data_IF_039765785783
#
_entry.id   IF_039765785783
#
_cell.length_a   1.000
_cell.length_b   1.000
_cell.length_c   1.000
_cell.angle_alpha   90.00
_cell.angle_beta   90.00
_cell.angle_gamma   90.00
#
_symmetry.space_group_name_H-M   'P 1'
#
loop_
_entity.id
_entity.type
_entity.pdbx_description
1 polymer ?
#
# COMPACT_ATOMS: atom_id res chain seq x y z
N UNK A 1 18.97 0.89 15.10
CA UNK A 1 18.50 1.77 15.05
C UNK A 1 19.36 3.42 15.32
N UNK A 2 19.99 2.90 16.45
CA UNK A 2 21.04 3.91 17.00
C UNK A 2 22.18 4.97 16.46
N UNK A 3 22.43 4.14 15.13
CA UNK A 3 23.35 4.87 13.93
C UNK A 3 22.82 5.33 12.87
N UNK A 4 21.59 4.80 12.39
CA UNK A 4 20.87 5.33 11.36
C UNK A 4 20.61 7.05 11.67
N UNK A 5 20.87 7.85 10.82
CA UNK A 5 20.31 9.00 10.11
C UNK A 5 19.05 9.11 9.68
N UNK A 6 18.81 9.90 10.23
CA UNK A 6 17.02 10.08 9.85
C UNK A 6 17.32 12.26 9.25
N UNK A 7 16.35 12.67 8.57
CA UNK A 7 16.68 13.89 8.25
C UNK A 7 15.66 14.57 8.41
N UNK A 8 15.02 15.43 9.30
CA UNK A 8 13.40 16.28 9.60
C UNK A 8 12.71 15.37 10.20
N UNK A 9 12.83 13.98 11.12
CA UNK A 9 11.70 13.33 11.32
C UNK A 9 10.29 13.62 11.93
N UNK A 10 9.38 13.81 11.34
CA UNK A 10 8.16 14.60 11.82
C UNK A 10 6.73 13.70 12.48
N UNK A 11 6.61 12.90 11.56
CA UNK A 11 5.52 11.50 11.96
C UNK A 11 5.94 10.20 12.75
N UNK A 12 5.24 9.42 14.02
CA UNK A 12 5.64 8.34 14.53
C UNK A 12 4.52 7.75 14.66
N UNK A 13 4.70 6.69 14.08
CA UNK A 13 3.40 5.65 14.58
C UNK A 13 3.89 4.01 15.02
N UNK A 14 3.17 3.44 16.33
CA UNK A 14 3.93 2.20 16.51
C UNK A 14 2.44 1.30 16.16
N UNK A 15 2.64 0.16 15.85
CA UNK A 15 1.44 -1.22 15.77
C UNK A 15 1.62 -1.71 17.25
N UNK A 16 0.35 -2.51 16.95
CA UNK A 16 0.17 -3.51 18.14
C UNK A 16 1.39 -4.73 18.22
N UNK A 17 2.38 -4.64 17.35
CA UNK A 17 3.61 -5.66 17.73
C UNK A 17 4.53 -4.90 18.32
N UNK A 18 4.60 -3.79 18.19
CA UNK A 18 5.30 -2.91 18.97
C UNK A 18 6.54 -2.27 17.79
N UNK A 19 6.10 -2.49 16.51
CA UNK A 19 7.24 -2.25 15.51
C UNK A 19 6.22 -0.64 15.50
N UNK A 20 8.16 0.62 15.83
CA UNK A 20 7.90 2.02 14.96
C UNK A 20 7.73 2.27 13.90
N UNK A 21 7.05 2.91 12.87
CA UNK A 21 7.16 3.82 11.42
C UNK A 21 7.26 5.20 12.39
N UNK A 22 8.34 5.41 11.11
CA UNK A 22 8.95 7.04 10.89
C UNK A 22 8.60 7.75 10.09
N UNK A 23 8.55 8.61 9.67
CA UNK A 23 8.38 9.76 8.38
C UNK A 23 9.80 10.41 8.55
N UNK A 24 10.36 10.10 7.88
CA UNK A 24 11.69 10.22 7.44
C UNK A 24 11.43 11.45 6.41
N UNK A 25 10.85 12.48 6.86
CA UNK A 25 10.60 13.45 5.53
C UNK A 25 11.13 14.03 4.45
N UNK A 26 12.47 14.64 5.06
CA UNK A 26 13.23 15.30 4.04
C UNK A 26 14.24 14.17 3.36
N UNK A 27 13.75 12.89 3.48
CA UNK A 27 14.34 12.11 2.73
C UNK A 27 13.52 10.90 2.43
N UNK A 28 12.28 11.58 2.28
CA UNK A 28 11.08 10.93 1.32
C UNK A 28 11.38 9.58 1.25
N UNK A 29 11.05 9.35 2.43
CA UNK A 29 10.99 7.68 2.53
C UNK A 29 10.13 7.08 4.04
N UNK A 30 9.63 6.19 4.77
CA UNK A 30 8.88 5.71 5.58
C UNK A 30 10.13 4.79 6.38
N UNK A 31 10.11 5.16 7.66
CA UNK A 31 11.08 3.65 7.98
C UNK A 31 10.51 3.18 9.05
N UNK A 32 10.91 2.21 9.57
CA UNK A 32 10.63 0.63 10.53
C UNK A 32 11.46 0.39 11.27
N UNK A 33 11.25 0.45 12.60
CA UNK A 33 12.26 -0.20 13.72
C UNK A 33 11.55 -1.42 14.47
N UNK A 34 12.02 -2.55 13.83
CA UNK A 34 11.62 -3.44 14.79
C UNK A 34 11.43 -4.10 16.39
N UNK A 35 11.22 -4.72 16.65
CA UNK A 35 11.48 -5.21 18.30
C UNK A 35 12.82 -5.72 18.64
N UNK A 36 13.63 -5.93 17.76
CA UNK A 36 14.92 -6.00 17.59
C UNK A 36 15.90 -5.09 17.41
N UNK A 37 15.26 -3.78 17.32
CA UNK A 37 16.13 -2.33 17.23
C UNK A 37 16.65 -2.32 15.68
N UNK A 38 16.18 -3.36 14.74
CA UNK A 38 16.99 -2.88 13.23
C UNK A 38 15.81 -2.15 13.24
N UNK A 39 16.32 -0.79 12.28
CA UNK A 39 15.67 0.01 11.31
C UNK A 39 16.10 -0.43 9.79
N UNK A 40 14.84 -0.39 9.20
CA UNK A 40 14.66 -0.52 7.52
C UNK A 40 13.22 0.50 6.98
N UNK A 41 13.96 0.63 5.80
CA UNK A 41 12.57 1.17 4.81
C UNK A 41 11.66 0.40 4.44
N UNK A 42 9.95 0.71 4.31
CA UNK A 42 8.84 0.10 4.10
C UNK A 42 8.57 1.00 3.15
N UNK A 43 8.59 2.08 2.71
CA UNK A 43 7.89 2.74 1.48
C UNK A 43 8.85 3.97 1.26
N UNK A 44 8.61 4.26 0.04
CA UNK A 44 9.99 5.40 -0.52
C UNK A 44 10.97 5.37 -1.08
N UNK A 45 11.17 5.51 -2.38
CA UNK A 45 12.93 5.52 -2.62
C UNK A 45 13.27 6.76 -3.02
N UNK A 46 12.63 8.12 -2.81
CA UNK A 46 12.99 9.47 -2.98
C UNK A 46 11.96 10.18 -3.74
N UNK A 47 11.89 11.63 -3.66
CA UNK A 47 11.00 12.52 -3.86
C UNK A 47 10.66 12.17 -5.03
N UNK A 48 8.93 12.62 -5.10
CA UNK A 48 8.30 12.72 -6.42
C UNK A 48 7.00 12.23 -6.04
N UNK A 49 6.00 11.64 -7.02
CA UNK A 49 5.18 10.91 -6.85
C UNK A 49 5.44 9.01 -7.73
N UNK A 50 4.30 8.28 -7.68
CA UNK A 50 5.23 7.15 -8.20
C UNK A 50 4.17 5.89 -7.88
N UNK A 51 4.40 4.80 -8.06
CA UNK A 51 4.50 3.74 -7.97
C UNK A 51 3.07 2.74 -7.01
N UNK A 52 1.48 3.08 -7.08
CA UNK A 52 0.54 2.71 -6.99
C UNK A 52 0.22 1.31 -7.28
N UNK A 53 -0.50 0.66 -6.79
CA UNK A 53 -0.63 -0.92 -7.10
C UNK A 53 1.20 -1.40 -6.75
N UNK A 54 1.88 -1.21 -7.03
CA UNK A 54 3.27 -1.57 -6.92
C UNK A 54 4.02 -1.31 -5.49
N UNK A 55 4.66 -2.05 -5.37
CA UNK A 55 6.12 -1.93 -4.19
C UNK A 55 5.97 -0.25 -3.43
N UNK A 56 5.80 -0.56 -2.33
CA UNK A 56 6.02 0.68 -1.42
C UNK A 56 7.44 0.86 -1.33
N UNK A 57 8.34 0.21 -1.01
CA UNK A 57 9.69 0.34 -1.02
C UNK A 57 10.29 1.38 -2.59
N UNK A 58 9.35 0.77 -3.69
CA UNK A 58 9.52 1.53 -5.01
C UNK A 58 8.78 2.72 -5.67
N UNK A 59 7.73 2.89 -4.69
CA UNK A 59 7.61 3.92 -4.87
C UNK A 59 7.95 5.18 -4.46
N UNK A 60 7.81 6.37 -5.12
CA UNK A 60 8.15 7.95 -4.83
C UNK A 60 7.28 8.73 -4.22
N UNK A 61 7.60 9.09 -2.76
CA UNK A 61 7.32 9.65 -2.07
C UNK A 61 7.44 11.21 -1.98
N UNK A 62 6.51 12.66 -1.31
CA UNK A 62 7.45 14.03 -1.58
C UNK A 62 7.11 14.33 0.07
N UNK A 63 8.15 14.48 0.58
CA UNK A 63 7.91 15.34 2.18
C UNK A 63 6.63 14.54 2.99
N UNK A 64 6.89 12.94 3.04
CA UNK A 64 5.73 12.55 4.18
C UNK A 64 5.57 13.20 5.35
N UNK A 65 4.82 13.80 5.65
CA UNK A 65 5.10 14.58 7.15
C UNK A 65 4.31 13.73 8.71
N UNK A 66 3.14 12.47 7.91
CA UNK A 66 2.97 12.07 9.40
C UNK A 66 2.43 10.33 8.66
N UNK A 67 2.45 9.41 9.53
CA UNK A 67 1.96 7.73 9.54
C UNK A 67 1.06 7.55 10.51
N UNK A 68 -0.04 6.91 10.29
CA UNK A 68 -0.65 6.24 11.35
C UNK A 68 -0.94 4.64 10.89
N UNK A 69 -0.91 3.82 11.95
CA UNK A 69 -1.32 2.57 11.38
C UNK A 69 -2.65 1.84 12.33
N UNK A 70 -3.20 1.40 11.30
CA UNK A 70 -4.33 0.36 11.98
C UNK A 70 -4.67 -0.67 12.75
N UNK A 71 -4.82 -1.89 13.23
CA UNK A 71 -5.16 -3.33 13.98
C UNK A 71 -4.87 -4.52 12.43
N UNK A 72 -4.88 -3.78 11.56
CA UNK A 72 -5.35 -4.46 10.48
C UNK A 72 -3.73 -5.00 9.38
N UNK A 73 -2.87 -3.95 10.08
CA UNK A 73 -1.42 -3.81 9.35
C UNK A 73 -1.51 -2.74 8.02
N UNK A 74 -2.87 -1.97 8.03
CA UNK A 74 -1.91 -0.63 7.24
C UNK A 74 -1.93 0.56 7.74
N UNK A 75 -0.63 1.05 6.76
CA UNK A 75 0.66 2.68 7.21
C UNK A 75 -0.18 3.23 5.87
N UNK A 76 -0.65 4.25 6.59
CA UNK A 76 -1.94 5.20 6.52
C UNK A 76 -0.27 6.41 6.36
N UNK A 77 0.21 6.58 5.24
CA UNK A 77 1.13 7.86 5.04
C UNK A 77 0.25 9.33 4.19
N UNK A 78 0.50 10.78 5.29
CA UNK A 78 0.48 12.07 4.54
C UNK A 78 1.70 12.01 3.67
N UNK A 79 0.99 11.71 2.52
CA UNK A 79 2.35 12.10 1.09
C UNK A 79 2.07 13.56 0.92
N UNK A 80 2.84 14.61 1.86
CA UNK A 80 1.75 15.95 1.81
C UNK A 80 2.28 16.90 1.34
N UNK A 81 3.84 17.13 0.17
CA UNK A 81 3.94 17.74 -0.93
C UNK A 81 3.40 16.86 -2.21
N UNK A 82 2.70 16.18 -2.41
CA UNK A 82 1.95 15.69 -3.46
C UNK A 82 0.80 15.71 -2.94
N UNK A 83 -0.01 16.20 -1.78
CA UNK A 83 -0.90 16.35 -1.81
C UNK A 83 -1.88 15.56 -1.74
N UNK A 84 -1.90 14.32 -0.99
CA UNK A 84 -2.02 12.62 -1.15
C UNK A 84 -2.20 11.92 0.53
N UNK A 85 -3.11 11.10 0.73
CA UNK A 85 -2.93 9.97 1.50
C UNK A 85 -2.48 8.66 0.37
N UNK A 86 -1.66 8.43 1.17
CA UNK A 86 -0.92 6.74 0.80
C UNK A 86 -1.21 5.43 1.61
N UNK A 87 -1.75 4.51 1.13
CA UNK A 87 -1.46 3.58 2.31
C UNK A 87 -0.52 2.72 1.66
N UNK A 88 -0.02 1.63 2.59
CA UNK A 88 0.77 0.87 2.62
C UNK A 88 0.29 -0.22 3.34
N UNK A 89 -0.45 -1.43 2.37
CA UNK A 89 -0.37 -2.56 3.18
C UNK A 89 1.19 -3.69 3.40
N UNK A 90 0.67 -3.56 4.99
CA UNK A 90 2.06 -4.13 5.36
C UNK A 90 2.74 -5.81 5.52
N UNK A 91 1.20 -5.99 4.75
CA UNK A 91 1.81 -7.76 4.49
C UNK A 91 1.89 -8.08 3.45
N UNK A 92 1.12 -7.37 2.31
CA UNK A 92 1.58 -7.34 1.00
C UNK A 92 3.04 -6.72 0.31
N UNK A 93 3.14 -5.58 1.23
CA UNK A 93 4.38 -4.28 0.93
C UNK A 93 3.87 -3.94 -0.52
N UNK A 94 2.69 -3.90 -0.38
CA UNK A 94 1.78 -2.35 -1.37
C UNK A 94 1.18 -1.38 -1.69
N UNK A 95 1.49 -0.18 -2.26
CA UNK A 95 1.70 1.11 -1.48
C UNK A 95 0.35 1.62 -2.71
N UNK A 96 -0.54 2.17 -2.27
CA UNK A 96 -2.30 3.00 -3.47
C UNK A 96 -2.30 4.66 -2.04
N UNK A 97 -2.85 5.25 -3.27
CA UNK A 97 -3.39 6.35 -2.98
C UNK A 97 -4.62 6.03 -2.66
N UNK A 98 -4.85 6.41 -2.11
CA UNK A 98 -6.54 6.50 -1.18
C UNK A 98 -7.26 7.89 -0.98
N UNK A 99 -6.53 8.94 -1.05
CA UNK A 99 -7.28 10.12 -0.82
C UNK A 99 -6.24 11.34 -1.70
N UNK A 100 -6.67 12.58 -2.30
CA UNK A 100 -6.36 13.27 -2.87
C UNK A 100 -5.50 13.40 -4.08
N UNK A 101 -5.67 14.26 -4.77
CA UNK A 101 -4.34 14.30 -6.09
C UNK A 101 -4.16 15.93 -6.74
N UNK A 102 -3.60 15.67 -7.52
CA UNK A 102 -2.58 16.74 -7.75
C UNK A 102 -3.73 17.97 -8.28
N UNK A 103 -3.63 19.54 -7.92
CA UNK A 103 -4.55 20.64 -8.00
C UNK A 103 -4.56 21.42 -8.78
N UNK A 104 -5.20 20.70 -10.17
CA UNK A 104 -5.17 21.31 -11.23
C UNK A 104 -6.68 21.69 -11.25
N UNK A 105 -6.66 23.10 -11.01
CA UNK A 105 -7.70 24.27 -10.89
C UNK A 105 -8.86 24.33 -11.44
N UNK A 106 -10.27 22.91 -11.30
CA UNK A 106 -11.22 22.82 -12.10
C UNK A 106 -12.37 22.45 -10.94
N UNK A 107 -13.03 23.09 -10.39
CA UNK A 107 -14.20 22.57 -9.48
C UNK A 107 -14.63 22.21 -8.38
N UNK A 108 -15.23 22.55 -7.27
CA UNK A 108 -15.12 21.42 -6.18
C UNK A 108 -16.27 19.87 -6.39
N UNK A 109 -15.22 19.03 -6.21
CA UNK A 109 -15.15 17.27 -6.81
C UNK A 109 -17.06 17.44 -6.26
N UNK A 110 -17.95 16.52 -7.15
CA UNK A 110 -18.76 15.92 -7.03
C UNK A 110 -18.56 15.06 -5.91
N UNK A 111 -19.51 14.70 -4.80
CA UNK A 111 -19.79 14.32 -4.07
C UNK A 111 -19.10 12.83 -4.12
N UNK A 112 -18.33 12.15 -3.62
CA UNK A 112 -18.29 10.47 -3.65
C UNK A 112 -17.02 10.08 -4.14
N UNK A 113 -15.64 10.53 -3.70
CA UNK A 113 -14.49 9.24 -3.60
C UNK A 113 -12.92 10.00 -3.40
N UNK A 114 -12.49 9.44 -2.34
CA UNK A 114 -11.31 9.94 -1.32
C UNK A 114 -10.47 10.22 -3.01
N UNK A 115 -10.63 9.77 -4.11
CA UNK A 115 -9.16 9.85 -4.93
C UNK A 115 -9.74 11.52 -5.67
N UNK A 116 -11.03 11.75 -5.43
CA UNK A 116 -11.25 13.38 -5.88
C UNK A 116 -11.30 14.22 -5.51
N UNK A 117 -10.92 14.10 -3.90
CA UNK A 117 -11.10 15.10 -2.79
C UNK A 117 -9.66 15.93 -3.09
N UNK A 118 -9.59 17.28 -3.48
CA UNK A 118 -8.56 18.27 -3.18
C UNK A 118 -8.21 18.41 -2.11
N UNK A 119 -7.06 17.38 -1.41
CA UNK A 119 -6.62 17.73 -0.20
C UNK A 119 -5.25 18.91 -0.53
N UNK A 120 -5.17 19.58 0.48
CA UNK A 120 -4.27 20.96 0.45
C UNK A 120 -3.03 20.89 1.37
N UNK A 121 -2.16 20.50 1.08
CA UNK A 121 -0.66 19.44 2.01
C UNK A 121 -1.33 19.24 3.67
N UNK A 122 -2.05 17.96 3.41
CA UNK A 122 -2.40 16.76 4.51
C UNK A 122 -1.47 17.06 5.55
N UNK A 123 -1.05 17.26 6.83
CA UNK A 123 -0.30 17.65 7.38
C UNK A 123 0.07 16.35 8.87
N UNK A 124 -1.32 15.97 9.21
CA UNK A 124 -1.25 15.31 10.24
C UNK A 124 -2.65 13.73 9.55
N UNK A 125 -2.28 12.72 10.30
CA UNK A 125 -3.30 11.48 10.16
C UNK A 125 -3.70 10.82 12.00
N UNK A 126 -4.95 10.94 11.78
CA UNK A 126 -5.13 9.76 12.74
C UNK A 126 -6.45 8.49 12.53
N UNK A 127 -5.65 7.17 12.72
CA UNK A 127 -6.45 5.91 12.52
C UNK A 127 -7.54 5.67 13.77
N UNK A 128 -9.00 5.41 13.99
CA UNK A 128 -9.63 4.92 14.80
C UNK A 128 -9.28 3.13 14.94
N UNK A 129 -9.57 2.68 16.21
CA UNK A 129 -10.00 1.03 15.80
C UNK A 129 -10.90 0.90 15.08
N UNK A 130 -11.64 1.55 14.58
CA UNK A 130 -13.01 1.00 13.81
C UNK A 130 -12.24 1.06 11.97
N UNK A 131 -11.36 1.58 11.86
CA UNK A 131 -11.26 2.04 10.80
C UNK A 131 -11.24 3.18 10.37
N UNK A 132 -11.96 4.21 10.65
CA UNK A 132 -12.04 5.40 10.42
C UNK A 132 -10.73 6.22 10.41
N UNK A 133 -10.81 6.76 9.48
CA UNK A 133 -8.89 8.13 9.20
C UNK A 133 -9.37 9.43 8.85
N UNK A 134 -8.92 10.28 10.01
CA UNK A 134 -9.15 11.25 10.17
C UNK A 134 -7.52 11.92 9.33
N UNK A 135 -7.75 13.04 8.85
CA UNK A 135 -6.89 13.49 7.76
C UNK A 135 -7.05 15.58 8.27
N UNK A 136 -5.78 15.65 8.61
CA UNK A 136 -5.68 17.58 8.49
C UNK A 136 -5.41 17.94 7.23
N UNK A 137 -5.90 18.56 6.65
CA UNK A 137 -6.70 18.85 5.64
C UNK A 137 -6.09 20.41 5.63
N UNK A 138 -4.50 21.03 5.50
CA UNK A 138 -4.25 21.81 7.15
C UNK A 138 -4.34 23.35 6.05
N UNK A 139 -3.77 23.18 4.71
CA UNK A 139 -4.00 24.50 4.20
C UNK A 139 -5.94 24.98 3.44
N UNK A 140 -6.68 23.31 3.54
CA UNK A 140 -7.80 24.08 3.81
C UNK A 140 -8.88 24.25 4.83
N UNK A 141 -8.10 24.40 5.84
CA UNK A 141 -8.39 24.72 7.60
C UNK A 141 -9.55 23.95 7.73
N UNK A 142 -9.17 22.31 7.56
CA UNK A 142 -10.32 21.39 7.77
C UNK A 142 -9.66 20.07 8.27
N UNK A 143 -10.63 19.24 9.26
CA UNK A 143 -10.09 18.01 9.12
C UNK A 143 -11.63 16.95 8.36
N UNK A 144 -10.75 16.19 7.79
CA UNK A 144 -11.32 15.17 6.71
C UNK A 144 -11.71 13.80 7.70
N UNK A 145 -13.13 13.30 7.34
CA UNK A 145 -13.31 12.53 8.24
C UNK A 145 -13.28 10.79 6.73
N UNK A 146 -12.63 9.92 6.73
CA UNK A 146 -12.99 8.63 5.74
C UNK A 146 -12.91 8.11 5.99
N UNK A 147 -13.46 7.09 5.82
CA UNK A 147 -14.13 5.42 5.88
C UNK A 147 -13.32 5.06 4.58
N UNK A 148 -12.26 3.98 5.06
CA UNK A 148 -11.73 3.52 4.18
C UNK A 148 -11.97 1.82 4.00
N UNK A 149 -13.07 1.12 2.84
CA UNK A 149 -13.39 0.02 3.28
C UNK A 149 -12.38 -0.87 2.07
N UNK A 150 -11.32 -1.14 2.83
CA UNK A 150 -10.28 -1.97 2.54
C UNK A 150 -11.35 -3.43 2.82
N UNK A 151 -11.88 -4.48 1.09
CA UNK A 151 -12.57 -5.46 1.36
C UNK A 151 -11.89 -6.31 2.44
N UNK A 152 -12.49 -6.89 3.51
CA UNK A 152 -12.17 -7.82 4.07
C UNK A 152 -11.03 -8.96 3.07
N UNK A 153 -9.64 -9.02 3.13
CA UNK A 153 -9.03 -9.87 2.69
C UNK A 153 -10.12 -11.45 2.97
N UNK A 154 -10.31 -11.54 1.49
CA UNK A 154 -11.49 -12.53 1.08
C UNK A 154 -11.38 -13.89 2.51
N UNK A 155 -11.54 -14.20 3.39
CA UNK A 155 -11.77 -15.42 4.30
C UNK A 155 -12.37 -16.22 3.04
N UNK A 156 -11.55 -17.28 2.71
CA UNK A 156 -12.42 -18.64 1.52
C UNK A 156 -13.23 -18.67 2.36
N UNK A 157 -14.29 -18.85 1.71
CA UNK A 157 -15.25 -19.86 1.91
C UNK A 157 -14.69 -20.83 1.51
N UNK A 158 -14.63 -21.95 2.30
CA UNK A 158 -14.22 -23.38 1.72
C UNK A 158 -14.68 -23.85 0.84
N UNK A 159 -14.52 -23.42 -0.80
CA UNK A 159 -14.47 -23.47 -1.68
C UNK A 159 -14.47 -25.06 -2.09
N UNK A 160 -15.09 -25.74 -1.75
CA UNK A 160 -14.70 -26.95 -2.50
C UNK A 160 -13.63 -27.55 -3.33
N UNK A 161 -12.65 -28.55 -3.28
CA UNK A 161 -11.99 -28.78 -3.65
C UNK A 161 -11.90 -29.50 -4.79
N UNK A 162 -11.95 -28.62 -5.98
CA UNK A 162 -12.38 -29.16 -7.23
C UNK A 162 -12.05 -28.27 -8.46
N UNK A 163 -10.94 -27.95 -8.67
CA UNK A 163 -10.12 -27.26 -9.74
C UNK A 163 -8.93 -26.58 -9.36
N UNK A 164 -7.81 -27.21 -9.84
CA UNK A 164 -6.37 -26.36 -10.59
C UNK A 164 -6.62 -25.17 -11.30
N UNK A 165 -6.79 -24.19 -10.25
CA UNK A 165 -6.39 -23.03 -10.87
C UNK A 165 -6.68 -21.56 -10.07
N UNK A 166 -7.04 -21.57 -8.84
CA UNK A 166 -6.27 -19.98 -8.05
C UNK A 166 -5.89 -20.15 -7.34
N UNK A 167 -4.42 -21.55 -6.76
CA UNK A 167 -3.68 -21.50 -5.76
C UNK A 167 -2.40 -21.23 -6.70
N UNK A 168 -2.46 -21.72 -8.10
CA UNK A 168 -1.17 -21.69 -8.79
C UNK A 168 -0.04 -20.25 -8.78
N UNK A 169 -0.76 -19.06 -8.55
CA UNK A 169 0.18 -18.38 -8.37
C UNK A 169 0.75 -17.74 -7.15
N UNK A 170 0.56 -18.24 -6.52
CA UNK A 170 1.01 -18.23 -4.52
C UNK A 170 2.16 -18.66 -4.33
N UNK A 171 3.36 -18.31 -4.72
CA UNK A 171 4.63 -18.86 -5.33
C UNK A 171 5.06 -18.61 -4.04
N UNK A 172 5.05 -18.22 -2.58
CA UNK A 172 5.67 -18.25 -1.69
C UNK A 172 4.88 -19.64 -0.29
N UNK A 173 3.79 -19.47 -0.75
CA UNK A 173 2.44 -20.40 -0.40
C UNK A 173 2.07 -19.76 1.46
N UNK A 174 1.95 -18.26 1.42
CA UNK A 174 1.53 -17.71 2.16
C UNK A 174 -0.28 -17.59 2.34
N UNK A 175 -0.33 -18.16 1.65
CA UNK A 175 -1.86 -18.22 0.99
C UNK A 175 -2.57 -16.92 0.63
N UNK A 176 -1.68 -16.07 0.04
CA UNK A 176 -1.94 -14.56 -1.13
C UNK A 176 -1.31 -14.85 -2.36
N UNK A 177 -1.60 -14.56 -2.81
CA UNK A 177 -1.74 -13.82 -4.58
C UNK A 177 -0.77 -12.30 -4.59
N UNK A 178 0.52 -11.81 -4.03
CA UNK A 178 1.20 -10.51 -3.54
C UNK A 178 2.27 -9.91 -4.26
N UNK A 179 3.25 -9.21 -3.83
CA UNK A 179 4.02 -8.35 -4.50
C UNK A 179 5.24 -9.36 -4.41
N UNK A 180 5.36 -10.33 -2.94
CA UNK A 180 6.56 -11.36 -2.70
C UNK A 180 6.36 -12.50 -3.93
N UNK A 181 4.80 -12.68 -4.43
CA UNK A 181 4.78 -13.91 -5.39
C UNK A 181 4.92 -13.26 -6.73
N UNK A 182 4.75 -12.15 -7.12
CA UNK A 182 5.87 -11.40 -8.42
C UNK A 182 7.23 -11.33 -8.51
N UNK A 183 7.87 -10.85 -7.19
CA UNK A 183 9.23 -10.88 -7.16
C UNK A 183 9.55 -12.64 -7.42
N UNK A 184 9.00 -13.67 -6.90
CA UNK A 184 9.42 -14.87 -7.25
C UNK A 184 9.29 -15.06 -8.44
N UNK A 185 8.36 -15.24 -9.04
CA UNK A 185 7.44 -15.35 -10.53
C UNK A 185 9.09 -14.34 -11.39
N UNK A 186 9.04 -13.02 -11.29
CA UNK A 186 9.69 -12.33 -12.74
C UNK A 186 11.33 -12.90 -12.07
N UNK A 187 11.85 -13.60 -11.14
CA UNK A 187 13.08 -14.33 -10.68
C UNK A 187 13.56 -15.81 -12.20
N UNK A 188 11.92 -16.36 -12.09
CA UNK A 188 11.76 -17.58 -12.95
C UNK A 188 11.55 -17.03 -14.40
N UNK A 189 11.64 -15.92 -14.80
CA UNK A 189 11.54 -15.45 -16.40
C UNK A 189 12.21 -15.82 -16.68
N UNK A 190 12.03 -16.04 -18.04
CA UNK A 190 12.55 -16.82 -19.35
C UNK A 190 13.10 -18.32 -19.07
N UNK A 191 13.00 -18.97 -17.91
CA UNK A 191 13.42 -20.17 -17.38
C UNK A 191 12.00 -20.92 -17.97
N UNK A 192 12.17 -22.49 -17.77
CA UNK A 192 10.99 -23.88 -17.67
C UNK A 192 10.76 -24.36 -16.60
N UNK A 193 11.11 -23.53 -15.16
CA UNK A 193 10.58 -23.98 -14.01
C UNK A 193 8.81 -24.44 -13.91
N UNK A 194 8.53 -25.38 -13.75
CA UNK A 194 6.93 -25.40 -14.06
C UNK A 194 6.35 -25.30 -12.45
N UNK A 195 6.89 -24.58 -11.86
CA UNK A 195 6.19 -23.96 -10.87
C UNK A 195 5.51 -22.68 -11.08
N UNK A 196 6.39 -22.17 -11.75
CA UNK A 196 6.27 -21.03 -12.59
C UNK A 196 5.62 -20.56 -13.80
N UNK A 197 5.42 -21.41 -14.51
CA UNK A 197 5.17 -21.83 -15.84
C UNK A 197 3.08 -22.24 -15.65
N UNK A 198 2.62 -21.16 -15.62
CA UNK A 198 1.09 -21.19 -15.06
C UNK A 198 0.35 -21.31 -16.19
N UNK A 199 0.96 -21.26 -17.64
CA UNK A 199 0.18 -21.67 -18.70
C UNK A 199 0.36 -23.39 -19.23
N UNK A 200 1.38 -23.50 -18.53
CA UNK A 200 1.76 -24.95 -18.79
C UNK A 200 2.44 -25.55 -20.51
N UNK A 201 3.27 -24.00 -20.53
CA UNK A 201 3.46 -24.34 -22.04
C UNK A 201 5.00 -24.42 -22.09
N UNK A 202 5.79 -25.33 -20.98
CA UNK A 202 6.78 -25.46 -20.71
C UNK A 202 8.00 -24.06 -21.11
N UNK A 203 7.62 -23.11 -20.35
CA UNK A 203 8.39 -21.88 -20.23
C UNK A 203 7.79 -20.68 -19.40
N UNK A 204 8.44 -20.33 -18.32
CA UNK A 204 7.41 -18.97 -17.75
C UNK A 204 7.98 -17.84 -19.04
N UNK A 205 6.76 -17.50 -19.28
CA UNK A 205 7.34 -16.02 -20.04
C UNK A 205 6.14 -15.12 -20.01
N UNK A 206 5.39 -14.08 -20.86
CA UNK A 206 4.35 -13.68 -21.05
C UNK A 206 2.83 -13.67 -20.59
N UNK A 207 2.78 -14.94 -21.28
CA UNK A 207 1.46 -15.71 -21.15
C UNK A 207 1.52 -16.19 -19.73
N UNK A 208 2.28 -16.75 -19.14
CA UNK A 208 2.07 -16.66 -17.09
C UNK A 208 2.30 -15.63 -16.97
N UNK A 209 2.66 -14.22 -17.40
CA UNK A 209 2.41 -12.95 -16.39
C UNK A 209 1.00 -12.64 -16.39
N UNK A 210 0.11 -12.87 -17.40
CA UNK A 210 -0.93 -12.48 -17.57
C UNK A 210 -2.00 -13.12 -16.70
N UNK A 211 -1.47 -14.27 -16.58
CA UNK A 211 -2.22 -15.41 -15.68
C UNK A 211 -1.79 -14.90 -14.74
N UNK A 212 -0.72 -14.51 -13.81
CA UNK A 212 -0.36 -14.18 -13.06
C UNK A 212 -1.14 -12.79 -12.45
N UNK A 213 -1.36 -12.05 -13.27
CA UNK A 213 -1.54 -10.38 -13.26
C UNK A 213 -3.32 -10.88 -13.00
N UNK A 214 -3.98 -11.62 -13.63
CA UNK A 214 -5.77 -12.26 -13.56
C UNK A 214 -5.47 -12.69 -12.41
N UNK A 215 -4.45 -13.64 -11.73
CA UNK A 215 -4.61 -14.59 -10.70
C UNK A 215 -4.49 -13.16 -9.29
N UNK A 216 -3.95 -12.28 -9.08
CA UNK A 216 -3.60 -11.24 -8.47
C UNK A 216 -4.53 -10.32 -8.48
N UNK A 217 -4.87 -10.20 -9.24
CA UNK A 217 -6.29 -8.75 -9.84
C UNK A 217 -7.35 -9.36 -8.97
N UNK A 218 -8.00 -10.80 -9.16
CA UNK A 218 -9.05 -11.35 -8.57
C UNK A 218 -8.62 -11.83 -6.94
N UNK A 219 -7.46 -11.70 -6.15
CA UNK A 219 -7.01 -12.07 -5.22
C UNK A 219 -7.53 -10.62 -4.40
N UNK A 220 -6.99 -9.55 -5.31
CA UNK A 220 -7.19 -8.16 -4.44
C UNK A 220 -8.53 -7.54 -3.85
N UNK A 221 -9.50 -8.07 -4.99
CA UNK A 221 -10.99 -7.25 -4.70
C UNK A 221 -10.85 -5.63 -5.18
N UNK A 222 -9.72 -5.32 -5.22
CA UNK A 222 -9.56 -3.77 -5.30
C UNK A 222 -10.31 -2.81 -5.70
N UNK A 223 -11.51 -2.61 -5.06
CA UNK A 223 -12.65 -1.47 -5.36
C UNK A 223 -13.02 -0.86 -3.98
N UNK A 224 -11.74 0.23 -3.96
CA UNK A 224 -11.94 1.43 -2.68
C UNK A 224 -14.14 1.70 -3.29
N UNK A 225 -14.70 1.31 -2.46
CA UNK A 225 -16.01 1.19 -2.17
C UNK A 225 -16.32 2.52 -1.04
N UNK A 226 -16.40 3.52 -1.29
CA UNK A 226 -16.18 4.46 -0.30
C UNK A 226 -17.86 4.72 0.48
N UNK A 227 -18.48 4.46 1.30
CA UNK A 227 -19.93 4.58 1.66
C UNK A 227 -20.31 5.50 2.63
N UNK A 228 -20.39 6.94 1.62
CA UNK A 228 -20.77 8.04 2.59
C UNK A 228 -20.16 8.97 3.51
N UNK A 229 -20.46 9.92 3.47
CA UNK A 229 -19.79 11.28 4.79
C UNK A 229 -21.01 10.72 5.59
#
# INVERSE_FOLDING_TARGET
>A
AIEAQLNQPLGVAVDRLGRVYIADTSNNRIRMIDTDGIITTVGGMGEGFSGDGGPAVLARLNGPRDVAVDTLGHLFIADTDNNRIRVVDLISGVIQTVAGKEFQDFGEPEEGSGLETSLNTPSGIFVTPSGKVYIADSNNHRIRELTIAFPDAIVPEPHDTGGVGDQAADFNGDGKIGFTDFVLFASAFGTSDPKYDLSGNGRVAFEDFVSFVAAFEQSRGFKPVILRQ
#
